data_IF_250414869966
#
_entry.id   IF_250414869966
#
_cell.length_a   1.000
_cell.length_b   1.000
_cell.length_c   1.000
_cell.angle_alpha   90.00
_cell.angle_beta   90.00
_cell.angle_gamma   90.00
#
_symmetry.space_group_name_H-M   'P 1'
#
loop_
_entity.id
_entity.type
_entity.pdbx_description
1 polymer ?
#
# COMPACT_ATOMS: atom_id res chain seq x y z
N UNK A 1 8.72 -0.89 -17.96
CA UNK A 1 9.21 -2.03 -17.83
C UNK A 1 7.70 -2.06 -15.99
N UNK A 2 6.69 -3.00 -16.16
CA UNK A 2 5.61 -2.92 -15.77
C UNK A 2 5.55 -3.80 -14.52
N UNK A 3 5.10 -3.15 -13.18
CA UNK A 3 5.27 -3.74 -12.18
C UNK A 3 3.86 -5.05 -12.17
N UNK A 4 3.36 -5.67 -11.51
CA UNK A 4 2.58 -6.80 -11.24
C UNK A 4 2.11 -5.98 -9.76
N UNK A 5 0.68 -6.23 -9.41
CA UNK A 5 0.58 -5.85 -8.16
C UNK A 5 0.01 -7.08 -7.24
N UNK A 6 0.96 -7.56 -6.28
CA UNK A 6 -0.05 -8.20 -5.27
C UNK A 6 0.00 -7.84 -4.22
N UNK A 7 -1.34 -8.87 -3.08
CA UNK A 7 -1.11 -8.72 -2.32
C UNK A 7 -0.96 -9.59 -1.02
N UNK A 8 -0.47 -8.91 0.43
CA UNK A 8 -0.29 -9.88 1.42
C UNK A 8 -1.98 -10.80 1.59
N UNK A 9 -1.61 -11.71 1.81
CA UNK A 9 -3.46 -12.31 2.29
C UNK A 9 -4.25 -11.23 3.62
N UNK A 10 -3.70 -11.38 4.33
CA UNK A 10 -4.69 -10.19 5.11
C UNK A 10 -4.73 -8.65 4.72
N UNK A 11 -3.58 -8.55 3.94
CA UNK A 11 -3.67 -6.90 3.20
C UNK A 11 -4.98 -7.05 2.55
N UNK A 12 -4.87 -8.30 1.63
CA UNK A 12 -5.78 -8.51 0.18
C UNK A 12 -8.08 -8.73 1.14
N UNK A 13 -7.59 -9.72 2.80
CA UNK A 13 -8.43 -9.58 3.20
C UNK A 13 -9.37 -7.50 3.65
N UNK A 14 -8.48 -7.47 4.11
CA UNK A 14 -8.55 -5.99 4.60
C UNK A 14 -9.37 -5.40 3.38
N UNK A 15 -8.47 -5.50 2.20
CA UNK A 15 -9.22 -4.56 1.00
C UNK A 15 -10.45 -4.94 0.01
N UNK A 16 -10.59 -6.53 0.52
CA UNK A 16 -11.77 -6.67 0.14
C UNK A 16 -13.09 -6.11 1.52
N UNK A 17 -13.12 -5.82 2.27
CA UNK A 17 -14.01 -5.34 3.30
C UNK A 17 -13.84 -3.70 3.07
N UNK A 18 -13.12 -2.95 1.86
CA UNK A 18 -13.45 -1.44 1.57
C UNK A 18 -14.75 -1.33 0.64
N UNK A 19 -15.32 -0.32 0.86
CA UNK A 19 -16.16 0.13 -0.16
C UNK A 19 -15.82 0.15 -1.85
N UNK A 20 -16.63 0.22 -2.39
CA UNK A 20 -16.36 -0.16 -3.95
C UNK A 20 -15.46 1.34 -4.63
N UNK A 21 -16.15 1.91 -4.19
CA UNK A 21 -15.69 3.51 -4.13
C UNK A 21 -14.36 3.64 -3.63
N UNK A 22 -13.96 3.20 -2.87
CA UNK A 22 -12.16 3.42 -1.76
C UNK A 22 -11.14 2.58 -2.65
N UNK A 23 -11.96 1.04 -3.11
CA UNK A 23 -10.97 0.61 -3.87
C UNK A 23 -10.84 0.82 -5.28
N UNK A 24 -11.88 1.41 -5.99
CA UNK A 24 -11.56 2.14 -7.18
C UNK A 24 -10.48 3.38 -6.73
N UNK A 25 -10.69 4.49 -6.41
CA UNK A 25 -9.76 5.02 -5.53
C UNK A 25 -7.82 4.60 -5.61
N UNK A 26 -8.04 3.66 -4.88
CA UNK A 26 -6.91 3.26 -4.93
C UNK A 26 -6.50 2.69 -6.04
N UNK A 27 -7.20 1.77 -6.65
CA UNK A 27 -6.84 0.73 -7.98
C UNK A 27 -6.05 2.04 -8.64
N UNK A 28 -6.85 2.99 -9.15
CA UNK A 28 -6.47 4.29 -10.21
C UNK A 28 -4.93 4.54 -9.69
N UNK A 29 -4.35 4.40 -8.14
CA UNK A 29 -3.51 4.82 -7.87
C UNK A 29 -2.23 3.89 -8.12
N UNK A 30 -2.74 2.62 -7.77
CA UNK A 30 -1.68 1.80 -8.51
C UNK A 30 -1.71 1.60 -9.92
N UNK A 31 -2.64 1.27 -10.12
CA UNK A 31 -2.11 1.23 -11.80
C UNK A 31 -0.82 2.62 -12.43
N UNK A 32 -1.14 3.59 -12.03
CA UNK A 32 0.03 4.72 -12.46
C UNK A 32 1.08 4.03 -11.86
N UNK A 33 1.53 3.83 -10.80
CA UNK A 33 2.79 3.07 -10.01
C UNK A 33 3.27 1.81 -10.83
N UNK A 34 2.67 0.96 -11.24
CA UNK A 34 3.02 -0.35 -12.06
C UNK A 34 3.77 0.64 -13.01
N UNK A 35 4.14 1.91 -13.59
CA UNK A 35 5.30 1.89 -14.41
C UNK A 35 6.43 3.04 -13.54
N UNK A 36 6.34 3.24 -12.43
CA UNK A 36 7.15 3.28 -11.56
C UNK A 36 6.69 3.58 -9.87
N UNK A 37 6.97 2.66 -9.07
CA UNK A 37 6.62 2.38 -7.98
C UNK A 37 7.63 3.09 -6.63
N UNK A 38 8.07 3.54 -7.50
CA UNK A 38 9.64 4.49 -6.70
C UNK A 38 8.94 6.11 -6.69
N UNK A 39 8.26 6.33 -5.23
CA UNK A 39 8.10 7.08 -5.44
C UNK A 39 8.41 8.14 -3.83
N UNK A 40 9.65 8.75 -4.30
CA UNK A 40 10.14 9.00 -2.61
C UNK A 40 9.43 10.27 -1.81
N UNK A 41 8.72 11.21 -1.96
CA UNK A 41 7.93 11.63 -1.48
C UNK A 41 6.87 10.52 -0.54
N UNK A 42 6.49 9.65 -1.20
CA UNK A 42 5.55 8.54 -0.22
C UNK A 42 6.62 7.81 0.44
N UNK A 43 8.04 7.90 0.32
CA UNK A 43 8.51 7.11 1.37
C UNK A 43 8.24 6.92 2.53
N UNK A 44 8.78 5.70 3.40
CA UNK A 44 8.89 5.59 4.77
C UNK A 44 9.66 5.20 5.15
N UNK A 45 9.89 5.49 6.74
CA UNK A 45 11.43 5.67 7.54
C UNK A 45 11.59 4.88 8.48
N UNK A 46 12.14 4.53 9.35
CA UNK A 46 12.29 3.92 10.32
C UNK A 46 12.18 2.57 10.31
N UNK A 47 11.08 1.67 11.07
CA UNK A 47 10.88 0.65 11.10
C UNK A 47 10.17 0.22 10.02
N UNK A 48 9.63 1.05 9.09
CA UNK A 48 9.35 0.40 7.60
C UNK A 48 9.98 0.97 6.62
N UNK A 49 11.23 1.50 6.94
CA UNK A 49 12.17 1.75 5.67
C UNK A 49 12.28 1.00 4.43
N UNK A 50 11.86 1.27 3.12
CA UNK A 50 12.12 0.35 2.28
C UNK A 50 10.61 0.46 1.64
N UNK A 51 9.88 0.80 2.73
CA UNK A 51 8.11 0.59 2.19
C UNK A 51 7.59 2.13 1.78
N UNK A 52 6.59 2.38 0.76
CA UNK A 52 5.50 3.64 0.92
C UNK A 52 4.57 3.31 0.84
N UNK A 53 3.79 4.52 0.95
CA UNK A 53 2.49 5.19 1.08
C UNK A 53 1.67 5.52 0.18
N UNK A 54 0.75 5.22 -0.01
CA UNK A 54 -0.48 5.81 -0.75
C UNK A 54 -1.72 6.17 0.07
N UNK A 55 -1.87 7.71 0.06
CA UNK A 55 -2.78 8.29 0.71
C UNK A 55 -3.75 8.92 0.24
N UNK A 56 -5.32 8.19 0.23
CA UNK A 56 -6.50 8.87 0.20
C UNK A 56 -7.33 10.15 0.55
N UNK A 57 -7.02 11.41 1.37
CA UNK A 57 -6.70 11.90 2.07
C UNK A 57 -8.58 12.13 2.31
N UNK A 58 -9.15 12.26 0.85
CA UNK A 58 -10.74 12.99 1.24
C UNK A 58 -11.19 11.86 2.05
N UNK A 59 -10.75 10.05 1.72
CA UNK A 59 -11.96 9.47 2.44
C UNK A 59 -11.10 8.95 3.65
N UNK A 60 -9.87 9.51 4.01
CA UNK A 60 -9.10 9.24 5.42
C UNK A 60 -8.85 7.82 5.27
N UNK A 61 -8.05 6.98 4.21
CA UNK A 61 -7.55 6.14 3.79
C UNK A 61 -5.64 6.13 3.54
N UNK A 62 -4.93 4.55 3.99
CA UNK A 62 -3.69 4.91 3.66
C UNK A 62 -3.77 3.25 3.25
N UNK A 63 -3.13 3.05 2.05
CA UNK A 63 -2.28 1.86 1.77
C UNK A 63 -0.65 1.97 1.84
N UNK A 64 -0.01 0.83 2.47
CA UNK A 64 0.98 0.81 2.82
C UNK A 64 2.07 -0.52 1.59
N UNK A 65 2.59 0.11 0.53
CA UNK A 65 3.37 -0.75 0.05
C UNK A 65 4.58 -1.12 -0.33
N UNK A 66 5.27 -2.39 -0.59
CA UNK A 66 6.56 -2.76 -0.64
C UNK A 66 7.10 -2.90 -2.02
N UNK A 67 8.02 -2.87 -2.45
CA UNK A 67 8.65 -2.95 -4.14
C UNK A 67 9.51 -4.00 -3.80
N UNK A 68 9.43 -5.25 -4.58
CA UNK A 68 10.03 -5.93 -4.69
C UNK A 68 10.92 -6.38 -6.14
N UNK A 69 11.54 -5.73 -6.42
CA UNK A 69 12.86 -5.63 -7.70
C UNK A 69 12.45 -7.11 -8.62
N UNK A 70 13.24 -7.96 -7.81
CA UNK A 70 13.50 -9.13 -7.83
C UNK A 70 12.16 -9.93 -8.77
N UNK A 71 11.22 -9.85 -8.01
CA UNK A 71 9.93 -10.48 -8.85
C UNK A 71 8.81 -9.15 -9.62
N UNK A 72 9.39 -8.10 -9.39
CA UNK A 72 8.62 -7.06 -10.36
C UNK A 72 7.31 -6.96 -9.98
N UNK A 73 7.32 -6.91 -8.40
CA UNK A 73 6.20 -6.56 -7.73
C UNK A 73 5.90 -5.64 -6.72
N UNK A 74 4.76 -4.87 -7.15
CA UNK A 74 4.19 -3.89 -5.74
C UNK A 74 3.18 -4.79 -4.68
N UNK A 75 4.23 -5.03 -3.47
CA UNK A 75 3.33 -5.82 -2.87
C UNK A 75 2.57 -5.63 -2.01
N UNK A 76 1.35 -5.36 -1.59
CA UNK A 76 0.70 -4.34 -0.84
C UNK A 76 0.74 -5.10 0.54
N UNK A 77 1.12 -4.45 1.65
CA UNK A 77 1.33 -5.11 2.93
C UNK A 77 0.26 -4.55 3.94
N UNK A 78 -0.47 -3.80 3.50
CA UNK A 78 -1.61 -2.84 4.87
C UNK A 78 -2.04 -2.30 3.98
N UNK A 79 -3.78 -2.01 4.01
CA UNK A 79 -4.91 -1.50 3.74
C UNK A 79 -6.21 -0.91 4.77
N UNK A 80 -5.74 0.07 5.16
CA UNK A 80 -6.82 0.75 6.20
C UNK A 80 -7.38 1.87 6.71
N UNK A 81 -8.25 2.85 7.41
CA UNK A 81 -8.22 4.03 7.81
C UNK A 81 -7.04 4.33 8.35
N UNK A 82 -7.28 5.75 8.12
CA UNK A 82 -6.28 6.62 9.10
C UNK A 82 -5.54 6.83 10.05
N UNK A 83 -6.91 6.58 10.87
CA UNK A 83 -7.67 7.11 12.37
C UNK A 83 -6.71 5.52 13.04
N UNK A 84 -5.97 6.34 14.27
CA UNK A 84 -4.92 5.51 14.99
C UNK A 84 -3.94 4.83 14.81
N UNK A 85 -3.23 5.52 13.58
CA UNK A 85 -1.77 5.19 12.58
C UNK A 85 -1.80 3.57 12.35
N UNK A 86 -3.13 2.71 12.41
CA UNK A 86 -3.31 1.33 11.98
C UNK A 86 -3.13 0.98 11.05
N UNK A 87 -2.64 1.50 9.93
CA UNK A 87 -2.33 0.92 8.75
C UNK A 87 -0.73 0.40 8.52
N UNK A 88 -0.40 1.26 9.29
CA UNK A 88 1.47 1.92 9.82
C UNK A 88 1.89 0.60 11.18
N UNK A 89 0.94 0.64 11.97
CA UNK A 89 1.32 -0.50 12.89
C UNK A 89 1.20 -1.77 12.26
N UNK A 90 -0.41 -2.12 11.75
CA UNK A 90 -0.24 -2.95 10.75
C UNK A 90 1.02 -3.75 10.05
N UNK A 91 1.29 -2.49 9.40
CA UNK A 91 2.22 -2.81 8.39
C UNK A 91 3.64 -3.47 9.06
N UNK A 92 3.90 -2.44 10.31
CA UNK A 92 5.51 -3.36 11.08
C UNK A 92 5.22 -4.44 11.48
N UNK A 93 3.99 -4.85 12.20
CA UNK A 93 3.97 -6.32 12.47
C UNK A 93 3.76 -7.10 11.73
N UNK A 94 3.68 -7.24 10.36
CA UNK A 94 3.58 -8.07 9.14
C UNK A 94 5.03 -7.87 8.56
N UNK A 95 6.44 -7.14 8.82
CA UNK A 95 7.53 -6.92 8.31
C UNK A 95 8.41 -7.19 8.96
N UNK A 96 8.41 -6.74 10.13
CA UNK A 96 9.48 -7.15 11.43
C UNK A 96 8.92 -8.42 12.39
#
# INVERSE_FOLDING_TARGET
MTFNVEFDERAFKEWNKLEKTIREQFKKKLKKLQQNPYVESARLHGDLAGCFKIKLRASGFRLIYKVIDDEIVIWVVAVGKREDEKAYETARKRLL
#
